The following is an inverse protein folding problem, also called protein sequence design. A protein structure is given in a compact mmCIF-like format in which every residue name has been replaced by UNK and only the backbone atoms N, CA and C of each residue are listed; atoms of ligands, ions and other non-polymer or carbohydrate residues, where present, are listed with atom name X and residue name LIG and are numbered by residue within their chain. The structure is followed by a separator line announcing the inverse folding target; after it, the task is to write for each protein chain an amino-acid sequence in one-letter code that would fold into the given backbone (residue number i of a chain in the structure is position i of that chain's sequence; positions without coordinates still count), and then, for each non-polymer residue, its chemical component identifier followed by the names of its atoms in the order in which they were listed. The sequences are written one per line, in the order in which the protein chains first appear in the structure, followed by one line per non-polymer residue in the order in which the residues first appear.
data_IF_786168462517
#
_entry.id   IF_786168462517
#
_cell.length_a   1.000
_cell.length_b   1.000
_cell.length_c   1.000
_cell.angle_alpha   90.00
_cell.angle_beta   90.00
_cell.angle_gamma   90.00
#
_symmetry.space_group_name_H-M   'P 1'
#
loop_
_entity.id
_entity.type
_entity.pdbx_description
1 polymer ?
#
# COMPACT_ATOMS: atom_id res chain seq x y z
N UNK A 1 -7.45 16.26 16.54
CA UNK A 1 -6.81 16.39 15.94
C UNK A 1 -7.56 16.46 14.82
N UNK A 2 -8.41 17.58 14.51
CA UNK A 2 -8.88 17.25 12.49
C UNK A 2 -7.92 16.79 11.72
N UNK A 3 -8.08 15.71 11.43
CA UNK A 3 -7.93 15.49 10.20
C UNK A 3 -8.30 15.95 9.26
N UNK A 4 -7.58 17.31 8.93
CA UNK A 4 -8.23 18.14 7.58
C UNK A 4 -8.76 17.21 6.01
N UNK A 5 -9.78 17.45 5.62
CA UNK A 5 -10.23 16.70 4.20
C UNK A 5 -9.39 17.56 3.15
N UNK A 6 -8.48 17.98 3.05
CA UNK A 6 -7.66 19.02 2.37
C UNK A 6 -6.41 18.21 1.47
N UNK A 7 -6.51 16.83 1.92
CA UNK A 7 -5.44 16.13 1.39
C UNK A 7 -5.51 15.39 0.32
N UNK A 8 -4.25 15.91 -1.03
CA UNK A 8 -4.72 15.54 -2.14
C UNK A 8 -4.93 14.36 -1.92
N UNK A 9 -4.16 13.43 -1.50
CA UNK A 9 -3.96 11.55 -1.46
C UNK A 9 -5.64 11.40 -1.15
N UNK A 10 -6.29 11.62 -1.10
CA UNK A 10 -7.77 11.65 -0.49
C UNK A 10 -8.79 12.07 -1.33
N UNK A 11 -9.42 10.48 -2.13
CA UNK A 11 -10.06 10.45 -3.94
C UNK A 11 -11.41 9.86 -3.69
N UNK A 12 -11.35 9.10 -2.52
CA UNK A 12 -12.76 8.39 -2.14
C UNK A 12 -12.64 7.11 -1.77
N UNK A 13 -11.36 6.71 -1.49
CA UNK A 13 -10.63 5.41 -0.83
C UNK A 13 -11.40 5.27 0.02
N UNK A 14 -12.00 5.62 0.71
CA UNK A 14 -13.42 5.23 2.14
C UNK A 14 -14.11 4.20 1.88
N UNK A 15 -14.58 4.06 0.60
CA UNK A 15 -15.46 3.39 -0.34
C UNK A 15 -14.82 1.62 -0.18
N UNK A 16 -13.84 1.28 -0.40
CA UNK A 16 -12.92 0.47 -0.08
C UNK A 16 -12.03 -0.07 0.57
N UNK A 17 -11.26 0.91 1.58
CA UNK A 17 -10.11 1.19 2.33
C UNK A 17 -10.78 0.89 3.78
N UNK A 18 -12.10 1.52 4.39
CA UNK A 18 -12.55 1.53 5.44
C UNK A 18 -12.77 0.72 6.32
N UNK A 19 -11.97 0.42 7.34
CA UNK A 19 -12.09 -0.52 8.32
C UNK A 19 -11.30 -2.14 7.67
N UNK A 20 -10.89 -2.35 6.65
CA UNK A 20 -9.95 -3.18 6.51
C UNK A 20 -9.05 -3.68 7.15
N UNK A 21 -8.75 -5.18 6.76
CA UNK A 21 -7.74 -5.50 7.62
C UNK A 21 -6.41 -5.40 6.81
N UNK A 22 -5.06 -5.27 7.31
CA UNK A 22 -4.14 -4.84 6.61
C UNK A 22 -2.22 -6.13 7.40
N UNK A 23 -2.18 -6.36 6.50
CA UNK A 23 -0.36 -7.10 7.07
C UNK A 23 0.53 -6.19 6.14
N UNK A 24 1.61 -6.06 6.93
CA UNK A 24 2.85 -5.53 6.53
C UNK A 24 3.64 -6.58 5.72
N UNK A 25 3.92 -6.34 4.71
CA UNK A 25 5.03 -7.85 3.79
C UNK A 25 5.50 -7.02 2.75
N UNK A 26 6.74 -7.79 2.50
CA UNK A 26 7.67 -7.70 1.18
C UNK A 26 6.56 -7.83 -0.06
N UNK A 27 6.68 -7.27 -0.96
CA UNK A 27 5.77 -7.18 -2.21
C UNK A 27 6.75 -8.31 -2.69
N UNK A 28 5.72 -9.40 -3.50
CA UNK A 28 6.18 -10.24 -4.76
C UNK A 28 4.92 -10.35 -5.72
N UNK A 29 5.58 -10.73 -6.77
CA UNK A 29 5.17 -11.01 -7.98
C UNK A 29 4.16 -12.18 -8.09
N UNK A 30 3.03 -12.57 -8.30
CA UNK A 30 2.43 -13.22 -8.68
C UNK A 30 2.73 -14.47 -9.23
N UNK A 31 3.47 -15.51 -9.33
CA UNK A 31 3.52 -16.80 -10.23
C UNK A 31 2.64 -16.56 -11.46
N UNK A 32 3.47 -16.69 -12.30
CA UNK A 32 2.45 -16.80 -13.96
C UNK A 32 2.14 -15.24 -14.35
N UNK A 33 2.51 -14.48 -13.66
CA UNK A 33 2.24 -12.56 -14.10
C UNK A 33 3.66 -12.08 -14.67
N UNK A 34 4.00 -12.39 -15.01
CA UNK A 34 5.42 -11.74 -15.59
C UNK A 34 5.16 -10.50 -16.17
N UNK A 35 4.28 -9.89 -16.87
CA UNK A 35 4.11 -8.57 -17.29
C UNK A 35 3.18 -7.56 -15.73
N UNK A 36 3.10 -8.40 -14.88
CA UNK A 36 3.00 -7.49 -13.64
C UNK A 36 3.86 -7.44 -12.98
N UNK A 37 4.95 -6.33 -12.74
CA UNK A 37 6.48 -6.18 -12.48
C UNK A 37 6.13 -5.06 -11.06
N UNK A 38 5.01 -4.05 -10.80
CA UNK A 38 4.92 -3.23 -10.11
C UNK A 38 3.36 -3.10 -9.83
N UNK A 39 3.32 -2.94 -8.36
CA UNK A 39 2.28 -2.42 -7.66
C UNK A 39 2.01 -0.89 -7.47
N UNK A 40 1.17 0.01 -7.18
CA UNK A 40 1.36 1.05 -6.47
C UNK A 40 0.59 1.53 -5.29
N UNK A 41 0.72 2.73 -4.19
CA UNK A 41 0.10 2.54 -3.10
C UNK A 41 -1.32 3.45 -3.82
N UNK A 42 -2.60 3.00 -3.33
CA UNK A 42 -3.20 3.46 -3.36
C UNK A 42 -4.08 5.23 -3.25
N UNK A 43 -3.31 5.55 -2.19
CA UNK A 43 -3.43 7.03 -2.04
C UNK A 43 -2.65 8.00 -2.59
N UNK A 44 -0.64 7.91 -2.47
CA UNK A 44 0.22 8.48 -3.12
C UNK A 44 0.91 8.39 -4.25
N UNK A 45 0.78 6.99 -5.21
CA UNK A 45 0.99 6.25 -6.61
C UNK A 45 2.06 5.73 -5.95
N UNK A 46 2.83 5.99 -4.78
CA UNK A 46 4.39 5.97 -4.55
C UNK A 46 4.26 3.88 -5.06
N UNK A 47 5.43 3.78 -6.05
CA UNK A 47 5.72 2.29 -6.80
C UNK A 47 6.00 1.31 -5.85
N UNK A 48 5.64 0.38 -6.20
CA UNK A 48 6.00 -0.73 -4.64
C UNK A 48 6.44 -1.91 -6.08
N UNK A 49 7.58 -2.87 -5.64
CA UNK A 49 8.32 -3.36 -6.64
C UNK A 49 8.98 -4.59 -5.75
N UNK A 50 9.22 -5.38 -6.74
CA UNK A 50 9.88 -6.63 -5.86
C UNK A 50 10.99 -6.05 -5.32
N UNK A 51 11.69 -6.79 -4.41
CA UNK A 51 13.15 -6.47 -3.93
C UNK A 51 14.34 -6.71 -4.97
N UNK A 52 13.90 -7.47 -5.75
CA UNK A 52 14.63 -8.03 -6.80
C UNK A 52 14.95 -7.46 -8.17
N UNK A 53 13.79 -6.10 -8.04
CA UNK A 53 13.88 -5.46 -9.20
C UNK A 53 13.97 -3.38 -8.56
N UNK A 54 14.19 -3.86 -7.53
CA UNK A 54 14.91 -2.49 -7.07
C UNK A 54 15.46 -1.83 -8.05
N UNK A 55 16.64 -2.45 -8.19
CA UNK A 55 17.58 -1.94 -9.16
C UNK A 55 17.53 -1.18 -10.55
N UNK A 56 16.34 -1.74 -11.22
CA UNK A 56 15.59 -1.65 -12.29
C UNK A 56 14.93 -0.37 -12.57
N UNK A 57 14.85 0.08 -11.68
CA UNK A 57 14.19 1.70 -11.61
C UNK A 57 15.17 2.80 -10.89
N UNK A 58 15.14 3.47 -11.84
CA UNK A 58 16.24 5.18 -11.51
C UNK A 58 15.44 6.03 -10.51
N UNK A 59 14.19 5.86 -10.19
CA UNK A 59 13.16 6.32 -9.20
C UNK A 59 13.15 5.58 -8.10
N UNK A 60 13.07 6.58 -6.95
CA UNK A 60 12.49 5.84 -5.47
C UNK A 60 11.30 4.96 -5.41
N UNK A 61 11.70 3.65 -5.58
CA UNK A 61 10.51 2.77 -5.09
C UNK A 61 10.70 2.12 -3.78
N UNK A 62 9.71 1.30 -3.51
CA UNK A 62 9.62 0.27 -2.26
C UNK A 62 9.62 -1.18 -2.56
N UNK A 63 9.37 -2.26 -1.57
CA UNK A 63 9.61 -3.26 -1.88
C UNK A 63 8.51 -3.90 -0.52
N UNK A 64 8.42 -3.10 0.27
CA UNK A 64 7.55 -3.29 1.86
C UNK A 64 6.57 -2.72 1.81
N UNK A 65 5.19 -2.83 2.15
CA UNK A 65 3.88 -2.35 2.34
C UNK A 65 2.96 -3.07 2.90
N UNK A 66 1.77 -2.23 3.27
CA UNK A 66 0.68 -2.68 3.69
C UNK A 66 0.05 -3.54 2.57
N UNK A 67 -0.63 -4.63 2.66
CA UNK A 67 -2.00 -4.97 1.36
C UNK A 67 -2.32 -5.55 2.90
N UNK A 68 -4.00 -5.46 1.94
CA UNK A 68 -4.78 -6.17 2.47
C UNK A 68 -4.92 -7.92 2.57
N UNK A 69 -5.70 -8.85 3.19
CA UNK A 69 -5.77 -10.15 3.41
C UNK A 69 -5.38 -10.92 2.03
N UNK A 70 -5.68 -10.04 0.60
CA UNK A 70 -5.75 -11.19 -0.90
C UNK A 70 -4.34 -10.64 -1.36
N UNK A 71 -3.85 -9.22 -1.17
CA UNK A 71 -2.91 -8.92 -1.90
C UNK A 71 -2.72 -7.85 -3.14
N UNK A 72 -4.46 -7.44 -3.07
CA UNK A 72 -5.14 -6.79 -4.21
C UNK A 72 -4.97 -4.98 -3.67
N UNK A 73 -5.13 -4.24 -2.56
CA UNK A 73 -5.09 -3.15 -2.15
C UNK A 73 -3.54 -3.07 -1.49
N UNK A 74 -2.43 -1.95 -1.71
CA UNK A 74 -1.73 -1.84 -1.66
C UNK A 74 -1.37 -0.12 -0.90
N UNK A 75 -0.60 -0.18 0.49
CA UNK A 75 -0.46 1.18 1.50
C UNK A 75 1.07 0.96 1.24
N UNK A 76 1.26 2.04 1.06
CA UNK A 76 2.92 2.60 1.43
C UNK A 76 3.26 2.86 2.88
N UNK A 77 3.84 2.61 3.39
CA UNK A 77 4.59 2.85 5.31
C UNK A 77 3.73 4.46 5.38
N UNK A 78 4.49 5.22 4.92
CA UNK A 78 4.22 6.82 4.77
C UNK A 78 2.33 6.70 4.90
N UNK A 79 1.52 6.72 3.90
CA UNK A 79 0.21 6.60 4.06
C UNK A 79 -0.48 5.61 4.93
N UNK A 80 0.05 4.43 5.50
CA UNK A 80 -0.60 3.70 6.40
C UNK A 80 -0.24 4.44 7.77
N UNK A 81 0.73 4.99 8.24
CA UNK A 81 0.93 6.00 9.23
C UNK A 81 0.50 7.09 9.50
N UNK A 82 -0.26 8.15 7.98
CA UNK A 82 -1.20 9.01 7.95
C UNK A 82 -2.32 8.97 7.82
N UNK A 83 -3.06 7.71 7.61
CA UNK A 83 -4.13 7.47 7.44
C UNK A 83 -5.03 6.33 8.02
N UNK A 84 -4.26 5.64 8.84
CA UNK A 84 -4.43 4.04 9.75
C UNK A 84 -5.96 4.88 10.72
N UNK A 85 -5.55 5.69 11.34
CA UNK A 85 -6.63 6.25 12.40
C UNK A 85 -8.13 6.73 11.61
N UNK A 86 -7.44 7.75 10.07
CA UNK A 86 -8.75 7.68 9.37
C UNK A 86 -10.14 6.42 9.15
N UNK A 87 -9.39 5.81 8.62
CA UNK A 87 -9.41 4.49 8.00
C UNK A 87 -10.09 3.35 8.96
N UNK A 88 -9.69 3.65 10.18
CA UNK A 88 -9.66 2.51 11.23
C UNK A 88 -9.40 1.29 10.95
N UNK A 89 -8.39 1.20 10.09
CA UNK A 89 -7.19 -0.05 9.78
C UNK A 89 -6.82 -0.79 10.84
N UNK A 90 -6.75 -2.15 10.95
CA UNK A 90 -6.38 -2.98 11.73
C UNK A 90 -5.71 -4.04 11.34
N UNK A 91 -4.45 -4.03 11.96
CA UNK A 91 -3.13 -4.96 11.90
C UNK A 91 -3.41 -6.45 11.83
N UNK A 92 -3.39 -7.32 11.04
CA UNK A 92 -3.23 -8.67 10.96
C UNK A 92 -1.57 -8.87 11.57
N UNK A 93 -1.84 -9.51 12.04
CA UNK A 93 -0.65 -10.28 13.12
C UNK A 93 0.03 -11.29 12.50
N UNK A 94 0.99 -11.16 11.53
CA UNK A 94 1.63 -12.11 11.03
C UNK A 94 2.87 -13.05 12.16
N UNK A 95 2.39 -14.06 12.65
CA UNK A 95 3.06 -14.90 13.06
C UNK A 95 4.08 -15.56 13.11
#
# INVERSE_FOLDING_TARGET
MELSNSDWRLAGQENWLQGIRLKFVEFRKREGREDWDHEHCEFCWQKIVERADMVKYDAEVICEAYCDEIGCRWICPTCFRDFHERFNWELIETR
#
